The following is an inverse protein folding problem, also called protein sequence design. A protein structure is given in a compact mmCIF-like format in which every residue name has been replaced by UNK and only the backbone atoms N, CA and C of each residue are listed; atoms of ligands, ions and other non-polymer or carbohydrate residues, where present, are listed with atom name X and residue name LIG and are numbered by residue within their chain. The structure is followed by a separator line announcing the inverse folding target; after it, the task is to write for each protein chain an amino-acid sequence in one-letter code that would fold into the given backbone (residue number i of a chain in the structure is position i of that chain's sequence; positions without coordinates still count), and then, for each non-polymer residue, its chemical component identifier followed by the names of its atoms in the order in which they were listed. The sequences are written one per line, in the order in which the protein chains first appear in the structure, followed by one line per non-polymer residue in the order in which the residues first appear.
data_IF_321130425768
#
_entry.id   IF_321130425768
#
_cell.length_a   1.000
_cell.length_b   1.000
_cell.length_c   1.000
_cell.angle_alpha   90.00
_cell.angle_beta   90.00
_cell.angle_gamma   90.00
#
_symmetry.space_group_name_H-M   'P 1'
#
loop_
_entity.id
_entity.type
_entity.pdbx_description
1 polymer ?
#
# COMPACT_ATOMS: atom_id res chain seq x y z
N UNK A 1 -15.55 -2.04 -0.43
CA UNK A 1 -17.31 -1.68 -0.75
C UNK A 1 -18.44 -3.17 -0.94
N UNK A 2 -18.18 -3.67 -1.44
CA UNK A 2 -19.12 -5.40 -1.65
C UNK A 2 -18.84 -5.73 -0.05
N UNK A 3 -17.59 -5.76 0.44
CA UNK A 3 -17.08 -7.05 1.71
C UNK A 3 -17.75 -6.15 2.69
N UNK A 4 -17.00 -4.34 2.92
CA UNK A 4 -18.34 -3.98 4.22
C UNK A 4 -19.77 -4.17 4.45
N UNK A 5 -20.76 -4.60 3.16
CA UNK A 5 -21.78 -4.80 3.35
C UNK A 5 -22.13 -6.48 3.33
N UNK A 6 -21.30 -7.50 2.79
CA UNK A 6 -21.46 -8.70 2.67
C UNK A 6 -21.09 -9.30 3.77
N UNK A 7 -19.85 -8.42 4.71
CA UNK A 7 -18.96 -9.77 5.68
C UNK A 7 -19.49 -9.43 6.80
N UNK A 8 -20.67 -8.47 7.40
CA UNK A 8 -21.14 -7.69 8.58
C UNK A 8 -22.29 -9.21 8.78
N UNK A 9 -22.75 -9.68 8.00
CA UNK A 9 -23.82 -10.80 8.16
C UNK A 9 -23.20 -11.95 8.34
N UNK A 10 -21.70 -12.01 7.91
CA UNK A 10 -20.81 -13.26 8.35
C UNK A 10 -20.01 -13.38 9.45
N UNK A 11 -19.77 -12.27 10.01
CA UNK A 11 -19.09 -12.25 10.98
C UNK A 11 -18.83 -10.93 11.63
N UNK A 12 -18.54 -10.60 13.08
CA UNK A 12 -18.94 -9.19 13.85
C UNK A 12 -18.07 -8.36 12.72
N UNK A 13 -18.77 -7.35 13.24
CA UNK A 13 -18.36 -5.77 12.60
C UNK A 13 -16.87 -5.71 13.04
N UNK A 14 -16.86 -5.96 14.33
CA UNK A 14 -15.39 -5.16 14.46
C UNK A 14 -14.19 -5.90 13.64
N UNK A 15 -13.97 -7.02 13.40
CA UNK A 15 -13.32 -7.66 12.88
C UNK A 15 -13.67 -7.41 10.97
N UNK A 16 -14.92 -7.14 10.35
CA UNK A 16 -14.94 -6.51 9.28
C UNK A 16 -13.91 -5.18 9.40
N UNK A 17 -14.90 -3.79 10.12
CA UNK A 17 -13.57 -2.85 10.19
C UNK A 17 -12.97 -2.66 10.33
N UNK A 18 -11.90 -3.51 11.33
CA UNK A 18 -10.66 -3.60 11.63
C UNK A 18 -9.38 -4.37 10.48
N UNK A 19 -10.08 -5.11 9.94
CA UNK A 19 -9.31 -5.88 9.14
C UNK A 19 -9.62 -5.59 7.56
N UNK A 20 -10.41 -5.08 7.09
CA UNK A 20 -11.01 -4.09 5.56
C UNK A 20 -9.78 -3.13 4.85
N UNK A 21 -9.20 -2.28 5.95
CA UNK A 21 -8.30 -1.02 5.55
C UNK A 21 -6.94 -1.85 5.63
N UNK A 22 -6.40 -2.95 6.35
CA UNK A 22 -5.47 -4.09 6.07
C UNK A 22 -4.88 -4.57 4.80
N UNK A 23 -6.18 -4.92 4.66
CA UNK A 23 -6.12 -5.49 3.37
C UNK A 23 -5.86 -5.14 2.13
N UNK A 24 -5.92 -3.49 2.18
CA UNK A 24 -5.59 -3.06 0.84
C UNK A 24 -5.02 -1.94 0.87
N UNK A 25 -4.83 -1.58 2.01
CA UNK A 25 -3.71 -0.21 2.44
C UNK A 25 -2.02 -0.86 3.06
N UNK A 26 -2.12 -1.84 3.34
CA UNK A 26 -0.54 -2.57 3.81
C UNK A 26 -0.20 -2.37 5.32
N UNK A 27 0.59 -2.14 5.58
CA UNK A 27 1.38 -1.86 7.06
C UNK A 27 0.68 -0.70 7.83
N UNK A 28 0.45 0.41 7.46
CA UNK A 28 -0.25 1.54 7.92
C UNK A 28 -1.55 1.64 8.64
N UNK A 29 -2.10 0.66 7.03
CA UNK A 29 -3.53 1.00 7.68
C UNK A 29 -3.43 -0.04 8.84
N UNK A 30 -3.18 -1.16 8.78
CA UNK A 30 -3.21 -2.18 9.90
C UNK A 30 -2.52 -1.35 11.15
N UNK A 31 -1.60 -0.79 11.28
CA UNK A 31 -0.84 -0.02 12.42
C UNK A 31 -2.31 1.25 13.07
N UNK A 32 -2.98 1.73 11.89
CA UNK A 32 -4.11 2.54 12.46
C UNK A 32 -5.16 1.89 12.80
N UNK A 33 -5.59 0.71 12.19
CA UNK A 33 -6.83 -0.23 12.55
C UNK A 33 -6.11 -0.84 13.99
N UNK A 34 -4.83 -0.89 14.27
CA UNK A 34 -4.50 -1.89 15.50
C UNK A 34 -5.14 -0.81 16.86
N UNK A 35 -4.27 0.13 16.42
CA UNK A 35 -3.70 1.74 17.29
C UNK A 35 -5.58 2.10 17.61
N UNK A 36 -6.49 2.25 16.75
CA UNK A 36 -8.11 2.47 16.88
C UNK A 36 -9.14 1.27 18.16
N UNK A 37 -8.36 0.21 17.53
CA UNK A 37 -9.06 -1.32 18.31
C UNK A 37 -8.91 -0.95 19.81
N UNK A 38 -7.62 -1.03 20.13
CA UNK A 38 -7.11 -0.95 21.55
C UNK A 38 -7.55 0.32 22.02
N UNK A 39 -7.54 1.33 21.68
CA UNK A 39 -7.94 2.59 22.27
C UNK A 39 -9.24 2.51 22.60
N UNK A 40 -9.89 1.43 22.24
CA UNK A 40 -11.45 0.85 21.78
C UNK A 40 -11.70 -0.15 22.87
N UNK A 41 -10.35 -0.90 23.21
CA UNK A 41 -10.42 -2.16 24.11
C UNK A 41 -10.86 -3.17 23.67
N UNK A 42 -10.77 -2.89 22.09
CA UNK A 42 -11.09 -4.94 21.10
C UNK A 42 -9.59 -4.82 21.09
N UNK A 43 -9.48 -5.52 21.57
CA UNK A 43 -7.74 -6.57 21.71
C UNK A 43 -7.63 -7.48 20.22
N UNK A 44 -9.17 -8.04 20.32
CA UNK A 44 -9.48 -9.83 19.16
C UNK A 44 -8.49 -8.46 18.29
N UNK A 45 -9.57 -7.13 17.60
CA UNK A 45 -9.87 -6.53 16.66
C UNK A 45 -8.34 -6.41 16.16
N UNK A 46 -7.73 -6.03 17.35
CA UNK A 46 -6.63 -4.71 17.02
C UNK A 46 -5.60 -6.11 16.38
N UNK A 47 -5.11 -7.35 17.30
CA UNK A 47 -4.63 -8.53 17.00
C UNK A 47 -5.07 -8.71 15.01
N UNK A 48 -6.23 -9.10 14.67
CA UNK A 48 -6.57 -9.39 13.49
C UNK A 48 -6.30 -8.32 12.23
N UNK A 49 -6.40 -6.94 12.53
CA UNK A 49 -5.56 -5.95 12.07
C UNK A 49 -4.50 -6.30 11.43
N UNK A 50 -3.34 -6.69 12.44
CA UNK A 50 -2.00 -6.59 11.96
C UNK A 50 -1.91 -8.17 11.48
N UNK A 51 -2.66 -9.67 12.01
CA UNK A 51 -2.44 -10.61 11.44
C UNK A 51 -3.06 -10.63 9.60
N UNK A 52 -4.21 -9.71 9.55
CA UNK A 52 -4.46 -9.84 8.09
C UNK A 52 -3.73 -8.86 7.21
N UNK A 53 -2.84 -7.83 7.74
CA UNK A 53 -1.63 -7.45 7.00
C UNK A 53 -0.44 -8.63 6.25
N UNK A 54 -0.38 -9.46 7.51
CA UNK A 54 0.74 -10.85 7.50
C UNK A 54 0.28 -11.67 6.64
N UNK A 55 -0.87 -11.99 6.47
CA UNK A 55 -1.57 -13.32 5.54
C UNK A 55 -2.32 -12.66 4.33
N UNK A 56 -2.20 -11.55 4.01
CA UNK A 56 -2.94 -10.94 2.88
C UNK A 56 -1.63 -11.41 1.32
N UNK A 57 -0.38 -11.26 1.79
CA UNK A 57 0.86 -11.79 1.22
C UNK A 57 0.60 -12.95 0.54
N UNK A 58 0.57 -14.17 1.52
CA UNK A 58 0.23 -15.44 1.08
C UNK A 58 -0.98 -15.81 0.26
N UNK A 59 -2.40 -14.94 0.28
CA UNK A 59 -2.89 -15.24 -0.40
C UNK A 59 -2.29 -13.92 -2.14
N UNK A 60 -2.05 -13.25 -2.19
CA UNK A 60 -1.62 -12.47 -3.04
C UNK A 60 -0.67 -12.66 -4.26
N UNK A 61 0.17 -13.16 -3.58
CA UNK A 61 1.42 -12.93 -4.20
C UNK A 61 1.22 -14.35 -4.99
N UNK A 62 1.18 -15.60 -4.68
CA UNK A 62 0.87 -16.68 -5.83
C UNK A 62 -0.73 -16.49 -6.80
N UNK A 63 -1.20 -15.58 -6.64
CA UNK A 63 -2.61 -15.28 -7.25
C UNK A 63 -1.95 -14.82 -8.05
N UNK A 64 -0.98 -13.12 -8.14
CA UNK A 64 -0.71 -12.23 -8.86
C UNK A 64 0.68 -13.67 -9.86
N UNK A 65 0.98 -14.19 -9.32
CA UNK A 65 1.72 -14.37 -10.14
C UNK A 65 1.20 -15.69 -11.58
N UNK A 66 0.10 -16.13 -11.15
CA UNK A 66 -0.38 -16.91 -11.72
C UNK A 66 -1.25 -16.04 -12.95
N UNK A 67 -2.18 -14.76 -12.61
CA UNK A 67 -2.07 -13.64 -13.96
C UNK A 67 -1.87 -13.16 -14.30
N UNK A 68 -0.12 -12.71 -13.60
CA UNK A 68 0.75 -12.50 -14.82
C UNK A 68 1.24 -13.39 -15.50
N UNK A 69 1.47 -14.79 -15.34
CA UNK A 69 1.90 -15.84 -15.83
C UNK A 69 0.70 -15.71 -17.38
N UNK A 70 -0.57 -15.93 -16.98
CA UNK A 70 -1.53 -16.46 -17.97
C UNK A 70 -1.43 -14.67 -18.67
N UNK A 71 -1.73 -13.60 -18.61
CA UNK A 71 -1.61 -12.52 -18.90
C UNK A 71 -0.31 -12.03 -20.27
N UNK A 72 0.77 -12.49 -19.65
CA UNK A 72 2.27 -12.18 -19.84
C UNK A 72 2.10 -13.33 -21.57
N UNK A 73 2.07 -14.86 -21.17
CA UNK A 73 1.90 -15.87 -22.56
C UNK A 73 0.39 -14.93 -23.04
N UNK A 74 -0.81 -14.62 -23.12
CA UNK A 74 -1.08 -14.05 -24.06
C UNK A 74 -0.84 -13.22 -24.60
N UNK A 75 -0.07 -12.10 -24.32
CA UNK A 75 0.49 -10.56 -25.08
C UNK A 75 2.07 -10.93 -25.52
N UNK A 76 2.40 -12.38 -25.27
CA UNK A 76 3.41 -12.58 -25.91
C UNK A 76 3.03 -13.47 -27.13
N UNK A 77 2.12 -13.90 -27.38
CA UNK A 77 1.19 -14.63 -28.11
C UNK A 77 0.91 -14.16 -29.54
N UNK A 78 -0.47 -12.55 -28.65
CA UNK A 78 -0.33 -11.48 -29.77
C UNK A 78 0.64 -10.88 -30.55
N UNK A 79 1.60 -10.60 -29.63
CA UNK A 79 2.88 -9.65 -30.03
C UNK A 79 3.54 -11.03 -31.15
N UNK A 80 3.93 -12.08 -31.05
CA UNK A 80 4.55 -12.89 -31.88
C UNK A 80 3.44 -12.80 -32.93
N UNK A 81 2.29 -12.78 -33.06
CA UNK A 81 1.33 -13.00 -34.12
C UNK A 81 0.58 -11.79 -34.82
N UNK A 82 1.60 -10.54 -34.58
CA UNK A 82 1.60 -9.29 -34.85
C UNK A 82 2.95 -8.47 -35.35
N UNK A 83 3.98 -9.29 -35.14
CA UNK A 83 5.39 -9.27 -35.68
C UNK A 83 5.85 -7.91 -34.69
N UNK A 84 5.40 -7.55 -33.97
CA UNK A 84 5.94 -6.58 -32.80
C UNK A 84 5.18 -5.25 -33.50
N UNK A 85 4.10 -5.19 -34.80
CA UNK A 85 4.30 -4.03 -34.75
C UNK A 85 2.83 -3.44 -33.67
N UNK A 86 2.42 -4.00 -33.02
CA UNK A 86 1.43 -3.10 -32.02
C UNK A 86 1.98 -2.34 -30.68
N UNK A 87 3.31 -2.42 -30.54
CA UNK A 87 3.85 -1.77 -29.31
C UNK A 87 4.61 -0.60 -30.03
N UNK A 88 4.65 -0.19 -31.13
CA UNK A 88 5.95 1.03 -31.34
C UNK A 88 5.17 1.92 -31.41
N UNK A 89 3.73 2.64 -30.83
CA UNK A 89 3.08 3.47 -30.30
C UNK A 89 3.06 3.73 -29.22
N UNK A 90 3.22 3.29 -28.30
CA UNK A 90 2.88 3.86 -26.85
C UNK A 90 3.84 5.05 -26.41
N UNK A 91 3.61 6.13 -26.65
CA UNK A 91 4.35 7.36 -26.03
C UNK A 91 4.95 7.04 -25.08
N UNK A 92 4.92 6.55 -24.25
CA UNK A 92 5.69 6.02 -22.91
C UNK A 92 6.85 6.08 -22.83
N UNK A 93 8.03 6.96 -22.40
CA UNK A 93 9.30 6.83 -22.16
C UNK A 93 9.38 6.38 -20.67
N UNK A 94 9.35 4.95 -20.36
CA UNK A 94 10.23 4.56 -19.48
C UNK A 94 11.54 5.23 -18.93
N UNK A 95 12.34 5.11 -17.82
CA UNK A 95 13.21 5.60 -17.46
C UNK A 95 14.73 4.17 -17.56
N UNK A 96 15.38 4.53 -18.26
CA UNK A 96 15.97 2.97 -19.07
C UNK A 96 16.64 2.65 -17.97
N UNK A 97 17.16 3.05 -16.54
CA UNK A 97 17.90 2.33 -15.29
C UNK A 97 16.83 1.95 -14.72
N UNK A 98 15.15 2.33 -14.18
CA UNK A 98 14.77 2.15 -12.90
C UNK A 98 13.21 1.03 -13.93
N UNK A 99 13.05 1.51 -14.67
CA UNK A 99 11.66 0.98 -15.73
C UNK A 99 10.58 1.60 -15.44
N UNK A 100 10.70 3.05 -14.43
CA UNK A 100 9.41 3.31 -14.23
C UNK A 100 9.55 4.60 -15.13
N UNK A 101 8.02 4.94 -15.29
CA UNK A 101 7.49 6.33 -15.94
C UNK A 101 8.18 7.64 -15.12
N UNK A 102 9.00 8.00 -15.91
CA UNK A 102 9.26 9.36 -16.22
C UNK A 102 8.56 10.69 -15.77
N UNK A 103 7.82 10.84 -14.85
CA UNK A 103 7.48 12.03 -13.96
C UNK A 103 7.51 13.10 -14.89
N UNK A 104 6.44 14.08 -15.04
CA UNK A 104 7.01 15.01 -15.92
C UNK A 104 7.17 16.08 -14.58
N UNK A 105 8.34 16.84 -15.02
CA UNK A 105 9.46 17.57 -14.54
C UNK A 105 8.17 18.46 -14.24
N UNK A 106 7.43 18.60 -13.16
CA UNK A 106 6.82 19.77 -12.56
C UNK A 106 7.97 21.33 -11.95
N UNK A 107 7.79 22.34 -12.37
CA UNK A 107 8.13 22.92 -11.86
C UNK A 107 8.39 23.35 -10.08
N UNK A 108 9.10 22.72 -9.62
CA UNK A 108 9.18 22.98 -8.18
C UNK A 108 9.55 24.77 -7.50
N UNK A 109 8.83 24.92 -6.56
CA UNK A 109 8.29 25.84 -6.16
C UNK A 109 10.23 26.46 -5.58
N UNK A 110 10.74 25.43 -4.62
CA UNK A 110 12.14 25.45 -3.72
C UNK A 110 12.81 24.86 -5.07
N UNK A 111 13.95 26.15 -5.08
CA UNK A 111 14.96 25.29 -6.25
C UNK A 111 16.15 24.44 -5.30
N UNK A 112 16.49 23.03 -6.02
CA UNK A 112 17.15 22.26 -5.18
C UNK A 112 18.41 22.77 -4.66
N UNK A 113 18.96 22.10 -3.42
CA UNK A 113 19.75 22.61 -2.88
C UNK A 113 21.20 22.56 -3.89
N UNK A 114 22.34 23.31 -3.20
CA UNK A 114 23.13 22.82 -3.81
C UNK A 114 23.82 21.64 -3.61
N UNK A 115 24.65 21.05 -4.51
CA UNK A 115 25.55 19.58 -4.13
C UNK A 115 25.67 19.65 -3.08
N UNK A 116 26.72 20.80 -2.60
CA UNK A 116 27.23 20.39 -1.40
C UNK A 116 27.12 20.25 0.17
N UNK A 117 25.76 20.56 0.42
CA UNK A 117 24.82 20.38 1.08
C UNK A 117 23.39 19.43 0.83
N UNK A 118 23.65 18.20 -0.39
CA UNK A 118 22.49 17.34 -0.76
C UNK A 118 23.01 16.17 -0.40
N UNK A 119 23.61 16.09 1.39
CA UNK A 119 24.21 14.45 1.22
C UNK A 119 23.06 14.14 1.98
N UNK A 120 23.66 12.63 2.05
CA UNK A 120 22.59 11.58 2.65
C UNK A 120 21.47 11.47 4.08
N UNK A 121 23.14 12.40 4.84
CA UNK A 121 22.41 12.57 6.20
C UNK A 121 21.34 13.85 6.18
N UNK A 122 21.31 14.99 5.38
CA UNK A 122 20.33 16.07 4.93
C UNK A 122 19.01 15.70 4.75
N UNK A 123 19.04 14.59 3.67
CA UNK A 123 18.16 14.10 3.06
C UNK A 123 17.15 13.30 4.13
N UNK A 124 17.90 12.11 4.69
CA UNK A 124 17.01 11.64 6.06
C UNK A 124 16.52 13.21 6.87
N UNK A 125 17.57 13.62 7.47
CA UNK A 125 17.12 14.70 8.62
C UNK A 125 15.63 15.17 7.88
N UNK A 126 15.31 16.12 6.82
CA UNK A 126 14.34 16.35 5.88
C UNK A 126 13.00 15.34 6.36
N UNK A 127 13.39 14.61 6.23
CA UNK A 127 12.26 13.16 6.22
C UNK A 127 12.45 13.03 8.12
N UNK A 128 13.41 13.28 8.45
CA UNK A 128 12.68 12.76 10.03
C UNK A 128 11.78 14.04 10.33
N UNK A 129 12.58 15.09 10.12
CA UNK A 129 11.71 17.00 10.40
C UNK A 129 10.59 16.76 10.01
N UNK A 130 10.28 15.86 8.91
CA UNK A 130 8.67 15.95 8.42
C UNK A 130 7.55 15.25 9.12
N UNK A 131 7.98 13.64 9.28
CA UNK A 131 7.52 12.47 10.65
C UNK A 131 7.26 13.54 11.60
N UNK A 132 8.56 14.02 12.27
CA UNK A 132 8.16 15.23 13.79
C UNK A 132 7.35 16.39 13.55
N UNK A 133 7.11 16.74 12.69
CA UNK A 133 5.87 17.83 12.27
C UNK A 133 4.80 17.45 12.56
N UNK A 134 4.42 16.35 11.77
CA UNK A 134 3.48 14.81 11.45
C UNK A 134 2.96 14.77 13.29
N UNK A 135 3.65 14.46 13.45
CA UNK A 135 3.25 13.77 15.21
C UNK A 135 3.09 14.99 15.77
N UNK A 136 3.53 16.45 15.71
CA UNK A 136 3.00 17.41 16.74
C UNK A 136 1.91 18.14 16.20
N UNK A 137 1.39 18.30 14.89
CA UNK A 137 0.41 18.54 14.60
C UNK A 137 -0.86 16.82 14.72
N UNK A 138 -0.91 16.05 14.69
CA UNK A 138 -1.51 15.17 15.18
C UNK A 138 -1.98 15.77 16.56
N UNK A 139 -1.27 15.94 17.51
CA UNK A 139 -2.02 16.67 18.95
C UNK A 139 -2.64 17.48 18.87
N UNK A 140 -2.37 18.26 17.53
CA UNK A 140 -3.89 19.36 18.23
C UNK A 140 -5.56 19.13 16.97
N UNK A 141 -6.11 19.26 18.10
CA UNK A 141 -7.27 18.56 17.64
C UNK A 141 -7.94 19.87 16.23
N UNK A 142 -8.15 18.90 15.34
CA UNK A 142 -8.94 19.76 14.39
C UNK A 142 -10.87 19.91 13.99
N UNK A 143 -10.80 21.06 14.54
CA UNK A 143 -12.32 21.03 14.17
C UNK A 143 -13.22 20.94 13.54
N UNK A 144 -14.29 19.76 13.54
CA UNK A 144 -14.84 18.71 13.03
C UNK A 144 -14.68 17.91 12.60
N UNK A 145 -13.73 17.46 12.75
CA UNK A 145 -12.92 16.02 12.31
C UNK A 145 -12.30 15.24 12.99
N UNK A 146 -12.29 15.79 14.53
CA UNK A 146 -11.46 15.30 16.34
C UNK A 146 -9.86 15.33 15.92
N UNK A 147 -9.38 14.04 16.54
CA UNK A 147 -7.93 13.83 16.29
C UNK A 147 -7.48 13.03 15.19
N UNK A 148 -6.86 13.90 14.09
CA UNK A 148 -6.75 12.77 13.35
C UNK A 148 -5.06 12.32 13.35
N UNK A 149 -5.09 10.98 12.95
CA UNK A 149 -3.82 10.09 13.08
C UNK A 149 -2.50 11.07 12.63
N UNK A 150 -1.34 10.53 13.55
CA UNK A 150 -0.01 11.53 12.63
C UNK A 150 0.14 10.68 11.39
N UNK A 151 -0.07 9.36 11.45
CA UNK A 151 -0.02 8.96 10.01
C UNK A 151 -0.12 9.61 8.67
N UNK A 152 -1.69 10.11 8.59
CA UNK A 152 -2.28 10.98 8.13
C UNK A 152 -1.56 12.24 7.78
N UNK A 153 -1.45 12.90 8.67
CA UNK A 153 -0.73 14.08 8.79
C UNK A 153 0.88 13.98 7.93
N UNK A 154 1.50 12.67 8.27
CA UNK A 154 3.13 12.78 7.50
C UNK A 154 2.38 12.68 6.14
N UNK A 155 1.41 11.69 5.87
CA UNK A 155 1.18 11.36 4.15
C UNK A 155 0.68 12.77 3.67
N UNK A 156 0.07 13.69 4.28
CA UNK A 156 -0.68 15.11 3.35
C UNK A 156 0.93 15.83 3.81
N UNK A 157 1.49 15.82 4.69
CA UNK A 157 2.73 17.30 5.00
C UNK A 157 3.69 16.00 3.62
N UNK A 158 4.02 14.99 3.44
CA UNK A 158 4.92 14.38 2.47
C UNK A 158 4.56 15.10 1.31
N UNK A 159 3.28 14.80 0.54
CA UNK A 159 2.69 15.25 -0.68
C UNK A 159 2.83 16.87 -0.71
N UNK A 160 3.06 18.12 0.16
CA UNK A 160 2.66 19.03 0.21
C UNK A 160 4.21 19.61 0.21
N UNK A 161 5.13 18.91 0.79
CA UNK A 161 6.45 19.13 1.10
C UNK A 161 7.24 19.02 -0.43
N UNK A 162 7.34 17.87 -1.06
CA UNK A 162 7.07 16.78 -2.01
C UNK A 162 7.43 17.98 -3.08
N UNK A 163 5.80 18.16 -3.22
CA UNK A 163 5.38 19.48 -4.29
C UNK A 163 5.75 20.32 -4.33
N UNK A 164 6.32 21.05 -3.08
CA UNK A 164 7.05 22.29 -3.01
C UNK A 164 8.47 22.30 -3.30
N UNK A 165 8.75 21.10 -3.15
CA UNK A 165 10.34 20.98 -3.28
C UNK A 165 11.34 20.91 -2.46
N UNK A 166 10.75 20.74 -1.09
CA UNK A 166 11.42 20.26 0.17
C UNK A 166 11.88 19.22 0.25
N UNK A 167 11.26 18.19 -0.10
CA UNK A 167 11.75 16.96 -0.22
C UNK A 167 12.09 16.68 -1.61
N UNK A 168 12.98 16.07 -1.53
CA UNK A 168 13.17 15.00 -3.28
C UNK A 168 12.12 13.58 -3.15
N UNK A 169 12.31 13.51 -4.56
CA UNK A 169 11.31 12.77 -4.99
C UNK A 169 12.20 11.63 -4.99
N UNK A 170 11.56 10.13 -4.33
CA UNK A 170 12.58 9.14 -3.60
C UNK A 170 13.59 9.18 -2.92
N UNK A 171 13.51 10.09 -2.19
CA UNK A 171 14.16 10.16 -0.54
C UNK A 171 14.58 9.28 -0.19
N UNK A 172 13.88 8.37 0.13
CA UNK A 172 14.48 6.86 0.82
C UNK A 172 15.76 6.40 0.16
N UNK A 173 15.30 6.75 -1.22
CA UNK A 173 16.64 5.39 -1.69
C UNK A 173 18.00 6.46 -1.96
N UNK A 174 17.76 7.97 -2.16
CA UNK A 174 18.49 8.94 -1.78
C UNK A 174 19.51 8.88 -1.32
N UNK A 175 19.26 8.64 0.34
CA UNK A 175 19.75 9.00 1.28
C UNK A 175 20.40 7.53 1.52
N UNK A 176 19.98 6.06 1.00
CA UNK A 176 20.06 4.84 1.14
C UNK A 176 19.31 4.52 2.56
N UNK A 177 18.54 5.31 3.06
CA UNK A 177 18.02 4.72 4.28
C UNK A 177 16.54 4.00 4.17
N UNK A 178 16.24 3.51 2.56
CA UNK A 178 15.31 2.38 2.45
C UNK A 178 15.32 0.93 3.60
N UNK A 179 16.36 0.62 3.54
CA UNK A 179 16.70 -1.25 4.25
C UNK A 179 16.42 -0.89 5.55
N UNK A 180 16.77 0.72 5.97
CA UNK A 180 16.75 0.92 7.84
C UNK A 180 14.90 0.85 7.67
N UNK A 181 14.52 1.95 7.08
CA UNK A 181 13.35 2.00 7.11
C UNK A 181 12.34 0.95 7.21
N UNK A 182 12.77 0.30 6.03
CA UNK A 182 11.92 -1.20 6.19
C UNK A 182 11.99 -2.10 7.44
N UNK A 183 13.39 -1.99 8.06
CA UNK A 183 13.38 -2.69 9.11
C UNK A 183 12.71 -2.68 10.13
N UNK A 184 12.62 -1.23 10.53
CA UNK A 184 11.70 -0.26 11.55
C UNK A 184 10.37 -0.38 11.20
N UNK A 185 9.56 -0.63 10.06
CA UNK A 185 8.58 -0.72 10.16
C UNK A 185 8.20 -2.46 9.88
N UNK A 186 8.87 -3.61 9.60
CA UNK A 186 8.92 -4.76 10.01
C UNK A 186 8.88 -5.11 11.32
N UNK A 187 9.68 -3.96 12.36
CA UNK A 187 9.32 -4.36 13.76
C UNK A 187 8.19 -4.07 14.56
N UNK A 188 7.12 -3.18 13.69
CA UNK A 188 6.00 -2.85 14.43
C UNK A 188 4.90 -3.70 14.08
N UNK A 189 5.00 -4.99 12.90
CA UNK A 189 4.19 -5.96 12.97
C UNK A 189 4.74 -6.65 14.42
N UNK A 190 5.63 -7.61 14.65
CA UNK A 190 6.69 -8.13 16.21
C UNK A 190 5.53 -7.55 17.56
N UNK A 191 5.51 -6.08 17.69
CA UNK A 191 4.93 -5.47 18.73
C UNK A 191 3.22 -5.57 18.37
N UNK A 192 2.66 -5.35 17.15
CA UNK A 192 1.25 -5.31 17.00
C UNK A 192 1.08 -7.29 17.20
N UNK A 193 2.18 -8.47 17.16
CA UNK A 193 1.24 -9.80 17.83
C UNK A 193 1.55 -10.32 18.81
N UNK A 194 2.43 -9.27 19.77
CA UNK A 194 3.11 -10.06 20.96
C UNK A 194 2.26 -10.41 21.86
N UNK A 195 1.28 -9.74 21.39
CA UNK A 195 -0.63 -9.90 22.73
C UNK A 195 -1.17 -11.04 22.05
N UNK A 196 -0.88 -11.94 21.03
CA UNK A 196 -1.28 -12.57 20.32
C UNK A 196 -1.73 -14.19 20.73
N UNK A 197 -2.36 -14.76 21.25
CA UNK A 197 -2.72 -15.80 22.19
C UNK A 197 -2.95 -17.33 20.98
N UNK A 198 -2.61 -18.34 21.13
CA UNK A 198 -3.28 -19.30 20.03
C UNK A 198 -4.76 -19.70 20.08
N UNK A 199 -5.46 -19.42 21.18
CA UNK A 199 -7.00 -18.95 21.71
C UNK A 199 -7.36 -17.85 20.44
N UNK A 200 -6.51 -16.78 20.61
CA UNK A 200 -6.88 -15.67 19.45
C UNK A 200 -6.80 -15.88 18.31
N UNK A 201 -6.26 -16.27 17.79
CA UNK A 201 -5.20 -17.19 16.41
C UNK A 201 -6.46 -18.14 15.99
N UNK A 202 -6.50 -19.41 16.68
CA UNK A 202 -7.82 -20.05 15.91
C UNK A 202 -9.51 -19.07 16.09
N UNK A 203 -9.66 -17.90 16.88
CA UNK A 203 -10.88 -17.74 16.45
C UNK A 203 -10.68 -16.63 15.34
N UNK A 204 -9.80 -16.02 15.10
CA UNK A 204 -9.39 -14.78 13.86
C UNK A 204 -9.06 -15.83 12.79
N UNK A 205 -8.97 -16.83 12.56
CA UNK A 205 -8.54 -17.97 11.08
C UNK A 205 -9.59 -17.67 9.83
N UNK A 206 -10.60 -17.95 10.66
CA UNK A 206 -12.17 -18.26 9.79
C UNK A 206 -12.47 -16.56 9.34
N UNK A 207 -12.91 -15.92 10.08
CA UNK A 207 -12.67 -14.29 9.79
C UNK A 207 -12.24 -13.77 9.32
N UNK A 208 -10.76 -14.33 8.95
CA UNK A 208 -8.90 -13.75 8.05
C UNK A 208 -9.86 -14.19 6.91
N UNK A 209 -9.40 -15.80 6.31
CA UNK A 209 -9.98 -16.44 5.30
C UNK A 209 -11.08 -16.14 4.51
N UNK A 210 -12.31 -15.84 5.26
CA UNK A 210 -13.88 -15.22 4.69
C UNK A 210 -13.18 -13.79 4.15
N UNK A 211 -12.86 -13.13 4.59
CA UNK A 211 -12.55 -11.38 4.17
C UNK A 211 -11.84 -11.77 3.19
N UNK A 212 -10.80 -12.62 2.97
CA UNK A 212 -9.63 -12.21 1.83
C UNK A 212 -10.15 -12.79 1.10
N UNK A 213 -11.44 -13.91 1.00
CA UNK A 213 -12.06 -14.90 -0.08
C UNK A 213 -13.08 -13.74 -1.15
N UNK A 214 -13.86 -13.07 0.04
CA UNK A 214 -14.93 -12.51 -0.49
C UNK A 214 -14.04 -10.83 -0.64
N UNK A 215 -12.86 -10.26 -0.10
CA UNK A 215 -12.72 -9.40 -1.13
C UNK A 215 -11.72 -9.30 -2.26
N UNK A 216 -10.96 -10.60 -2.27
CA UNK A 216 -10.49 -10.91 -3.78
C UNK A 216 -11.99 -11.21 -4.54
N UNK A 217 -12.51 -11.78 -4.31
CA UNK A 217 -13.71 -12.14 -5.42
C UNK A 217 -14.59 -10.54 -5.47
N UNK A 218 -14.53 -10.09 -4.95
CA UNK A 218 -15.56 -8.55 -5.27
C UNK A 218 -14.28 -7.94 -6.30
N UNK A 219 -12.91 -7.84 -5.91
CA UNK A 219 -12.39 -7.12 -6.49
C UNK A 219 -11.98 -7.65 -7.87
N UNK A 220 -12.07 -9.26 -8.36
CA UNK A 220 -12.14 -9.86 -9.44
C UNK A 220 -13.68 -9.38 -10.17
N UNK A 221 -14.47 -9.44 -9.41
CA UNK A 221 -15.30 -9.10 -10.31
C UNK A 221 -15.60 -7.56 -10.88
N UNK A 222 -14.68 -6.30 -10.03
CA UNK A 222 -14.79 -5.18 -10.53
C UNK A 222 -13.54 -5.08 -11.84
N UNK A 223 -12.66 -5.68 -11.32
CA UNK A 223 -11.70 -5.75 -12.59
C UNK A 223 -12.08 -6.00 -13.71
N UNK A 224 -13.49 -7.38 -14.05
CA UNK A 224 -13.78 -8.07 -14.85
C UNK A 224 -14.32 -7.09 -15.69
N UNK A 225 -15.30 -6.14 -14.66
CA UNK A 225 -16.47 -5.36 -15.30
C UNK A 225 -15.41 -4.04 -15.88
N UNK A 226 -14.28 -3.55 -15.35
CA UNK A 226 -13.61 -2.34 -15.73
C UNK A 226 -12.76 -3.28 -16.73
N UNK A 227 -12.19 -4.09 -16.87
CA UNK A 227 -11.57 -4.62 -17.84
C UNK A 227 -12.19 -4.94 -19.34
N UNK A 228 -13.67 -5.07 -19.22
CA UNK A 228 -13.75 -5.23 -20.46
C UNK A 228 -14.85 -3.59 -20.99
N UNK A 229 -14.91 -2.70 -20.25
CA UNK A 229 -14.99 -1.39 -20.58
C UNK A 229 -14.04 -0.93 -21.12
N UNK A 230 -12.73 -0.92 -20.72
CA UNK A 230 -11.16 0.03 -21.07
C UNK A 230 -10.37 -1.46 -22.38
N UNK A 231 -11.67 -2.32 -22.35
CA UNK A 231 -10.58 -3.84 -23.66
C UNK A 231 -9.23 -4.06 -23.07
N UNK A 232 -8.70 -4.01 -22.04
CA UNK A 232 -7.98 -4.46 -21.43
C UNK A 232 -7.66 -5.79 -21.52
N UNK A 233 -6.68 -6.87 -21.03
CA UNK A 233 -6.77 -8.33 -20.78
C UNK A 233 -7.10 -8.46 -19.25
N UNK A 234 -8.18 -9.27 -18.80
CA UNK A 234 -8.47 -9.58 -17.41
C UNK A 234 -7.22 -9.69 -16.61
N UNK A 235 -6.26 -10.63 -17.12
CA UNK A 235 -5.36 -11.19 -16.79
C UNK A 235 -4.26 -10.18 -16.09
N UNK A 236 -4.00 -9.43 -17.05
CA UNK A 236 -2.96 -8.11 -16.36
C UNK A 236 -3.67 -6.80 -15.50
N UNK A 237 -4.67 -6.69 -16.12
CA UNK A 237 -5.83 -5.80 -14.98
C UNK A 237 -6.10 -6.62 -13.76
N UNK A 238 -6.02 -7.68 -13.63
CA UNK A 238 -6.48 -8.20 -12.42
C UNK A 238 -4.75 -8.72 -11.49
N UNK A 239 -3.46 -8.65 -12.31
CA UNK A 239 -2.77 -8.84 -11.36
C UNK A 239 -2.40 -7.45 -10.64
N UNK A 240 -2.74 -6.01 -11.55
CA UNK A 240 -2.66 -4.47 -11.51
C UNK A 240 -3.74 -4.60 -10.09
N UNK A 241 -4.78 -5.00 -10.55
CA UNK A 241 -5.38 -5.02 -8.93
C UNK A 241 -4.86 -5.89 -7.83
N UNK A 242 -4.47 -6.41 -7.84
CA UNK A 242 -3.86 -7.95 -6.82
C UNK A 242 -2.72 -7.49 -6.56
N UNK A 243 -2.59 -6.25 -6.97
CA UNK A 243 -0.90 -5.35 -5.60
C UNK A 243 -1.44 -4.75 -5.12
N UNK A 244 -2.71 -4.14 -4.70
CA UNK A 244 -3.17 -3.49 -3.97
C UNK A 244 -3.38 -4.54 -2.59
N UNK A 245 -3.53 -5.71 -2.52
CA UNK A 245 -3.20 -6.44 -1.44
C UNK A 245 -2.13 -6.81 -1.28
N UNK A 246 -0.84 -6.04 -1.70
CA UNK A 246 0.30 -6.28 -0.75
C UNK A 246 0.73 -4.85 -0.11
N UNK A 247 -0.05 -3.37 -0.29
CA UNK A 247 -0.06 -2.58 0.50
C UNK A 247 1.71 -2.17 -0.07
N UNK A 248 2.17 -1.19 0.40
CA UNK A 248 3.49 -0.49 0.82
C UNK A 248 4.04 -1.49 2.09
N UNK A 249 5.05 -2.04 2.21
CA UNK A 249 6.48 -1.46 1.11
C UNK A 249 6.94 -2.50 0.18
N UNK A 250 5.90 -3.87 -0.47
CA UNK A 250 5.90 -4.94 -1.28
C UNK A 250 5.60 -4.17 -2.59
N UNK A 251 5.00 -3.03 -2.83
CA UNK A 251 4.39 -3.16 -3.75
C UNK A 251 5.81 -1.83 -4.59
N UNK A 252 6.62 -1.84 -4.09
CA UNK A 252 7.75 -1.35 -4.79
C UNK A 252 8.98 -2.15 -5.14
N UNK A 253 9.01 -3.05 -4.99
CA UNK A 253 9.63 -4.12 -5.61
C UNK A 253 9.02 -5.23 -6.54
N UNK A 254 7.96 -5.00 -6.49
CA UNK A 254 6.96 -5.53 -7.96
C UNK A 254 7.39 -4.92 -8.68
#
# INVERSE_FOLDING_TARGET
VLALFLCPMLMDKSFVIAGLPPLTGGVVAATIMQQAAEAKGLKDAAVFAIAMYCIQGFAGYPLTAVCLQLGGRKMLKEFRANKGAAYQNTGVQLDEVNGTLKAAAHKKLLPPLPAKYNSNVMIFAKLALTGWIATMLAKIPVPFVGSISGLVWVLILSVILTHIGFLDEDSMNKCNSYGIVMFAIMMFIYDGLKDCTMEMLGNIVVPMILLIVIGVTGMAALVFVISKVLHTGFGLSFATALTALYGFPMNAII
#
